data_IF_059023435853
#
_entry.id   IF_059023435853
#
_cell.length_a   1.000
_cell.length_b   1.000
_cell.length_c   1.000
_cell.angle_alpha   90.00
_cell.angle_beta   90.00
_cell.angle_gamma   90.00
#
_symmetry.space_group_name_H-M   'P 1'
#
loop_
_entity.id
_entity.type
_entity.pdbx_description
1 polymer ?
#
# COMPACT_ATOMS: atom_id res chain seq x y z
N UNK A 1 -19.32 -12.57 -1.71
CA UNK A 1 -18.00 -11.80 -1.53
C UNK A 1 -18.55 -11.17 -0.82
N UNK A 2 -17.37 -10.76 0.76
CA UNK A 2 -17.48 -9.60 0.99
C UNK A 2 -17.21 -8.10 0.40
N UNK A 3 -17.53 -7.21 0.52
CA UNK A 3 -17.60 -5.86 -0.20
C UNK A 3 -16.42 -5.29 -0.08
N UNK A 4 -15.23 -5.16 -0.81
CA UNK A 4 -14.06 -4.75 -0.44
C UNK A 4 -14.48 -2.80 -0.55
N UNK A 5 -13.52 -2.47 0.98
CA UNK A 5 -14.02 -0.60 1.10
C UNK A 5 -12.51 -0.38 1.52
N UNK A 6 -11.58 -1.09 1.91
CA UNK A 6 -10.53 -0.15 2.34
C UNK A 6 -9.37 -1.43 1.60
N UNK A 7 -8.32 -0.99 0.75
CA UNK A 7 -6.88 -1.84 0.53
C UNK A 7 -5.93 -1.41 0.82
N UNK A 8 -5.25 -2.09 1.08
CA UNK A 8 -3.21 -1.91 1.43
C UNK A 8 -3.15 -2.11 -0.17
N UNK A 9 -1.73 -1.32 -0.73
CA UNK A 9 -1.10 -1.41 -1.54
C UNK A 9 0.22 -1.29 -1.30
N UNK A 10 0.57 -2.74 -1.53
CA UNK A 10 1.82 -3.38 -1.12
C UNK A 10 2.84 -3.23 -2.27
N UNK A 11 2.83 -1.80 -2.59
CA UNK A 11 3.83 -1.70 -3.54
C UNK A 11 4.61 0.10 -3.48
N UNK A 12 5.22 0.41 -4.69
CA UNK A 12 5.72 1.92 -4.63
C UNK A 12 5.67 2.28 -5.74
N UNK A 13 6.28 3.68 -6.50
CA UNK A 13 6.07 4.12 -7.49
C UNK A 13 5.06 4.08 -8.19
N UNK A 14 4.99 4.09 -9.64
CA UNK A 14 3.82 4.49 -10.39
C UNK A 14 2.88 3.31 -10.34
N UNK A 15 3.15 2.44 -10.19
CA UNK A 15 2.28 1.04 -10.45
C UNK A 15 1.30 1.06 -8.25
N UNK A 16 1.48 1.57 -7.61
CA UNK A 16 1.09 2.13 -6.40
C UNK A 16 0.26 3.21 -6.84
N UNK A 17 0.13 4.52 -7.56
CA UNK A 17 -0.43 5.17 -7.90
C UNK A 17 -1.54 4.92 -9.30
N UNK A 18 -1.16 3.85 -9.95
CA UNK A 18 -2.07 3.08 -10.86
C UNK A 18 -3.17 3.10 -9.59
N UNK A 19 -3.08 2.16 -9.05
CA UNK A 19 -3.89 1.09 -7.89
C UNK A 19 -4.84 2.23 -7.53
N UNK A 20 -3.80 2.88 -6.61
CA UNK A 20 -4.43 4.57 -6.23
C UNK A 20 -6.02 5.14 -6.78
N UNK A 21 -5.61 5.39 -8.02
CA UNK A 21 -6.67 5.66 -9.12
C UNK A 21 -7.84 5.00 -9.28
N UNK A 22 -7.12 3.71 -9.38
CA UNK A 22 -8.82 3.14 -9.07
C UNK A 22 -9.41 2.83 -8.23
N UNK A 23 -8.68 2.40 -7.38
CA UNK A 23 -9.73 2.68 -5.40
C UNK A 23 -10.36 4.11 -5.49
N UNK A 24 -10.07 5.05 -6.47
CA UNK A 24 -10.95 6.62 -6.12
C UNK A 24 -11.69 6.08 -7.19
N UNK A 25 -11.88 6.05 -8.36
CA UNK A 25 -12.60 5.45 -9.36
C UNK A 25 -13.99 4.80 -8.29
N UNK A 26 -13.46 3.34 -7.61
CA UNK A 26 -14.17 2.81 -6.89
C UNK A 26 -15.28 3.04 -5.49
N UNK A 27 -14.74 3.82 -5.52
CA UNK A 27 -15.08 4.70 -4.12
C UNK A 27 -14.21 3.82 -2.43
N UNK A 28 -13.27 2.79 -3.21
CA UNK A 28 -12.70 2.76 -2.14
C UNK A 28 -11.05 3.16 -1.26
N UNK A 29 -11.60 3.10 0.03
CA UNK A 29 -10.01 3.84 0.57
C UNK A 29 -8.49 3.08 -0.13
N UNK A 30 -7.88 3.87 0.09
CA UNK A 30 -6.38 3.36 -0.30
C UNK A 30 -5.54 3.58 0.51
N UNK A 31 -4.52 2.50 1.13
CA UNK A 31 -3.55 2.50 2.03
C UNK A 31 -2.44 2.50 1.66
N UNK A 32 -1.24 2.98 1.62
CA UNK A 32 0.22 2.63 1.45
C UNK A 32 1.25 2.75 2.58
N UNK A 33 2.20 1.62 1.89
CA UNK A 33 3.15 1.57 3.03
C UNK A 33 4.05 2.37 2.17
N UNK A 34 4.97 2.97 2.96
CA UNK A 34 5.98 3.32 2.45
C UNK A 34 7.21 3.60 3.67
N UNK A 35 8.76 3.59 2.63
CA UNK A 35 10.27 3.48 3.02
C UNK A 35 10.53 4.90 3.70
N UNK A 36 11.82 5.61 4.65
CA UNK A 36 12.30 6.83 4.99
C UNK A 36 12.64 7.32 3.59
N UNK A 37 12.54 6.92 2.60
CA UNK A 37 13.48 7.35 1.49
C UNK A 37 12.31 8.10 0.38
N UNK A 38 10.90 7.27 0.76
CA UNK A 38 9.76 7.22 -0.32
C UNK A 38 8.84 8.18 0.59
N UNK A 39 9.20 8.77 1.39
CA UNK A 39 8.21 9.88 2.20
C UNK A 39 7.28 11.03 1.23
N UNK A 40 8.15 11.53 0.46
CA UNK A 40 7.84 12.58 -0.54
C UNK A 40 7.45 11.85 -2.06
N UNK A 41 7.04 10.82 -1.81
CA UNK A 41 6.63 10.01 -2.90
C UNK A 41 5.14 10.38 -3.82
N UNK A 42 4.72 10.84 -4.80
CA UNK A 42 3.44 11.12 -5.59
C UNK A 42 2.74 10.21 -4.70
N UNK A 43 2.60 9.20 -4.86
CA UNK A 43 1.61 8.20 -4.17
C UNK A 43 1.83 7.57 -3.11
N UNK A 44 2.67 8.60 -2.23
CA UNK A 44 2.09 8.70 -0.66
C UNK A 44 1.60 10.07 -0.50
N UNK A 45 1.52 10.80 -1.24
CA UNK A 45 0.93 12.15 -0.65
C UNK A 45 -0.44 11.96 -1.69
N UNK A 46 -1.01 10.71 -2.34
CA UNK A 46 -2.24 10.65 -3.19
C UNK A 46 -3.12 9.50 -2.22
N UNK A 47 -2.12 8.98 -1.66
CA UNK A 47 -3.27 8.04 -0.68
C UNK A 47 -4.25 8.53 0.09
N UNK A 48 -5.18 7.57 0.74
CA UNK A 48 -5.92 8.42 1.67
C UNK A 48 -5.43 8.30 3.30
N UNK A 49 -4.76 6.89 3.44
CA UNK A 49 -3.72 6.39 4.58
C UNK A 49 -2.43 5.86 4.09
N UNK A 50 -1.54 6.78 4.97
CA UNK A 50 -0.06 6.15 4.47
C UNK A 50 0.34 5.66 6.09
N UNK A 51 1.71 4.64 5.90
CA UNK A 51 2.46 3.73 7.13
C UNK A 51 3.83 3.79 6.94
N UNK A 52 4.69 4.37 7.43
CA UNK A 52 6.08 4.40 7.44
C UNK A 52 6.42 2.91 7.81
N UNK A 53 6.97 2.94 6.73
CA UNK A 53 8.38 1.52 7.57
C UNK A 53 9.54 1.98 7.57
N UNK A 54 10.22 1.94 8.78
CA UNK A 54 11.71 2.36 9.03
C UNK A 54 12.42 1.43 8.52
N UNK A 55 13.46 1.76 8.44
CA UNK A 55 14.54 0.80 8.33
C UNK A 55 15.59 0.57 6.66
N UNK A 56 15.43 -0.56 6.72
CA UNK A 56 16.22 -0.87 5.38
C UNK A 56 15.08 -0.62 3.95
N UNK A 57 15.33 0.47 3.33
CA UNK A 57 13.86 0.36 2.09
C UNK A 57 13.41 -0.41 1.08
N UNK A 58 14.38 -1.60 0.96
CA UNK A 58 14.16 -2.95 0.25
C UNK A 58 13.01 -3.36 0.96
N UNK A 59 13.89 -3.88 2.31
CA UNK A 59 12.94 -4.67 3.14
C UNK A 59 11.73 -3.87 3.33
N UNK A 60 11.13 -2.93 3.28
CA UNK A 60 10.09 -2.08 3.55
C UNK A 60 9.05 -2.50 2.51
N UNK A 61 9.31 -3.02 1.68
CA UNK A 61 8.50 -3.83 0.70
C UNK A 61 8.73 -5.33 0.58
N UNK A 62 9.38 -5.81 1.14
CA UNK A 62 9.54 -7.71 1.03
C UNK A 62 9.31 -7.75 2.40
N UNK A 63 8.69 -7.49 3.53
CA UNK A 63 8.61 -8.21 5.34
C UNK A 63 6.72 -7.74 4.81
N UNK A 64 6.86 -9.08 4.42
CA UNK A 64 5.21 -9.74 4.48
C UNK A 64 4.33 -9.25 6.18
N UNK A 65 5.28 -9.86 6.66
CA UNK A 65 4.93 -10.00 8.32
C UNK A 65 4.15 -8.74 8.60
N UNK A 66 5.33 -7.72 8.37
CA UNK A 66 5.12 -6.55 8.67
C UNK A 66 3.92 -5.83 8.37
N UNK A 67 3.61 -5.98 6.58
CA UNK A 67 2.85 -5.51 5.46
C UNK A 67 1.55 -6.16 5.92
N UNK A 68 1.14 -7.73 6.29
CA UNK A 68 0.07 -8.07 7.03
C UNK A 68 -0.15 -7.29 8.27
N UNK A 69 0.74 -7.09 9.22
CA UNK A 69 0.59 -6.18 10.38
C UNK A 69 -0.14 -5.02 10.19
N UNK A 70 0.36 -3.97 9.43
CA UNK A 70 -0.04 -2.96 8.69
C UNK A 70 -1.34 -2.92 8.63
N UNK A 71 -1.92 -3.95 7.29
CA UNK A 71 -2.78 -4.25 7.05
C UNK A 71 -4.00 -4.68 7.33
N UNK A 72 -4.13 -5.47 8.85
CA UNK A 72 -4.76 -5.83 10.17
C UNK A 72 -5.26 -4.12 10.96
N UNK A 73 -4.00 -3.79 10.98
CA UNK A 73 -4.01 -2.51 11.56
C UNK A 73 -4.96 -1.60 11.44
N UNK A 74 -4.40 -1.02 9.82
CA UNK A 74 -5.33 -0.41 9.04
C UNK A 74 -6.95 -0.27 9.02
N UNK A 75 -7.29 -2.00 9.62
CA UNK A 75 -8.69 -2.38 9.24
C UNK A 75 -8.90 -2.68 7.66
N UNK A 76 -7.81 -3.39 7.03
CA UNK A 76 -7.83 -3.37 5.05
C UNK A 76 -8.50 -4.44 4.81
N UNK A 77 -9.41 -4.22 4.13
CA UNK A 77 -10.53 -5.81 3.10
C UNK A 77 -9.30 -6.70 2.65
N UNK A 78 -8.76 -5.79 2.05
CA UNK A 78 -7.57 -6.45 0.68
C UNK A 78 -6.12 -6.13 0.85
N UNK A 79 -5.31 -6.77 0.15
CA UNK A 79 -4.21 -5.90 -0.27
C UNK A 79 -3.83 -6.60 -1.83
N UNK A 80 -3.51 -5.76 -2.53
CA UNK A 80 -3.11 -5.23 -3.91
C UNK A 80 -1.22 -5.12 -3.79
N UNK A 81 -0.40 -6.39 -4.55
CA UNK A 81 0.06 -6.55 -4.55
C UNK A 81 0.95 -5.63 -5.79
N UNK A 82 0.41 -4.98 -6.70
CA UNK A 82 0.98 -4.08 -7.51
C UNK A 82 1.79 -5.79 -9.03
N UNK A 83 3.32 -5.15 -9.16
CA UNK A 83 3.54 -6.38 -10.00
C UNK A 83 5.28 -6.21 -9.10
N UNK A 84 6.49 -6.93 -9.35
CA UNK A 84 7.48 -7.09 -8.37
C UNK A 84 7.04 -6.88 -7.04
N UNK A 85 8.36 -7.30 -6.06
CA UNK A 85 8.21 -7.12 -4.86
C UNK A 85 7.60 -8.81 -4.08
N UNK A 86 6.51 -8.68 -3.26
CA UNK A 86 5.70 -9.75 -3.29
C UNK A 86 4.35 -10.20 -3.77
N UNK A 87 4.26 -9.73 -5.04
CA UNK A 87 3.26 -10.31 -6.32
C UNK A 87 2.91 -11.68 -6.48
N UNK A 88 4.62 -12.37 -6.54
CA UNK A 88 4.48 -13.75 -6.67
C UNK A 88 4.75 -14.92 -4.99
#
# INVERSE_FOLDING_TARGET
MRKISKVLIANRGEIALRIIRACKELEVTSVVVFSEVDVDGVWVKKADECYPIMGNPVQAYLDYEVILSIAKKAECDAIHPGYGFLSE
#
